data_IF_657877912368
#
_entry.id   IF_657877912368
#
_cell.length_a   1.000
_cell.length_b   1.000
_cell.length_c   1.000
_cell.angle_alpha   90.00
_cell.angle_beta   90.00
_cell.angle_gamma   90.00
#
_symmetry.space_group_name_H-M   'P 1'
#
loop_
_entity.id
_entity.type
_entity.pdbx_description
1 polymer ?
#
# COMPACT_ATOMS: atom_id res chain seq x y z
N UNK A 1 -13.79 6.39 10.40
CA UNK A 1 -13.42 5.45 10.97
C UNK A 1 -13.91 4.18 9.66
N UNK A 2 -14.52 4.63 8.93
CA UNK A 2 -14.32 3.50 7.80
C UNK A 2 -12.85 3.58 6.75
N UNK A 3 -12.73 4.55 6.35
CA UNK A 3 -11.41 5.02 5.84
C UNK A 3 -10.35 4.27 6.87
N UNK A 4 -9.83 4.50 7.76
CA UNK A 4 -8.85 3.30 8.83
C UNK A 4 -8.96 2.37 8.14
N UNK A 5 -10.57 0.96 8.71
CA UNK A 5 -11.01 -0.29 8.05
C UNK A 5 -10.32 -0.50 6.52
N UNK A 6 -10.77 0.35 5.63
CA UNK A 6 -10.21 0.39 4.36
C UNK A 6 -8.87 0.32 4.18
N UNK A 7 -8.17 1.33 4.74
CA UNK A 7 -6.88 1.36 4.47
C UNK A 7 -6.27 -0.04 4.88
N UNK A 8 -6.79 -0.71 6.77
CA UNK A 8 -5.68 -1.62 6.94
C UNK A 8 -6.17 -3.10 6.22
N UNK A 9 -7.28 -2.83 5.64
CA UNK A 9 -7.17 -4.30 4.71
C UNK A 9 -6.51 -3.86 3.38
N UNK A 10 -6.40 -2.66 2.82
CA UNK A 10 -5.93 -2.34 1.55
C UNK A 10 -4.13 -2.70 1.93
N UNK A 11 -3.47 -2.29 2.93
CA UNK A 11 -2.00 -2.52 3.36
C UNK A 11 -1.81 -4.37 3.55
N UNK A 12 -2.41 -4.93 4.05
CA UNK A 12 -2.56 -6.54 4.37
C UNK A 12 -2.86 -6.86 2.87
N UNK A 13 -3.51 -6.69 1.96
CA UNK A 13 -3.45 -7.05 0.64
C UNK A 13 -2.33 -6.36 -0.08
N UNK A 14 -1.80 -5.34 0.15
CA UNK A 14 -0.37 -4.97 -0.62
C UNK A 14 0.91 -5.81 -0.34
N UNK A 15 0.95 -6.03 1.60
CA UNK A 15 1.73 -6.87 1.53
C UNK A 15 1.41 -8.73 1.36
N UNK A 16 0.56 -9.06 1.35
CA UNK A 16 0.16 -10.59 1.02
C UNK A 16 0.33 -10.49 -0.22
N UNK A 17 -0.19 -9.58 -1.28
CA UNK A 17 0.13 -9.21 -2.95
C UNK A 17 1.87 -9.55 -3.36
N UNK A 18 2.81 -8.48 -2.39
CA UNK A 18 4.05 -8.69 -2.62
C UNK A 18 4.56 -9.97 -2.46
N UNK A 19 4.44 -10.22 -1.39
CA UNK A 19 5.11 -11.55 -0.52
C UNK A 19 4.82 -12.62 -1.51
N UNK A 20 3.53 -12.85 -1.73
CA UNK A 20 3.05 -13.86 -2.47
C UNK A 20 3.55 -14.05 -4.12
N UNK A 21 3.69 -12.77 -4.69
CA UNK A 21 4.59 -12.50 -6.05
C UNK A 21 5.95 -12.95 -5.98
N UNK A 22 6.57 -12.83 -5.01
CA UNK A 22 7.96 -13.38 -4.68
C UNK A 22 7.82 -14.80 -3.97
N UNK A 23 7.27 -15.34 -3.21
CA UNK A 23 7.66 -16.65 -3.03
C UNK A 23 6.34 -17.65 -3.61
N UNK A 24 5.60 -17.07 -4.12
CA UNK A 24 4.39 -18.43 -4.39
C UNK A 24 3.78 -19.01 -3.33
N UNK A 25 4.07 -18.50 -2.02
CA UNK A 25 3.87 -19.42 -0.58
C UNK A 25 2.18 -19.00 -0.59
N UNK A 26 1.36 -20.56 -0.51
CA UNK A 26 0.23 -20.17 -0.79
C UNK A 26 -0.40 -20.61 0.84
N UNK A 27 0.61 -20.39 2.16
CA UNK A 27 0.78 -20.49 3.15
C UNK A 27 0.85 -19.55 4.17
N UNK A 28 1.47 -18.12 3.17
CA UNK A 28 1.98 -17.27 3.35
C UNK A 28 0.53 -16.49 4.36
N UNK A 29 1.28 -15.13 5.05
CA UNK A 29 0.08 -14.75 5.63
C UNK A 29 -1.03 -13.73 4.52
N UNK A 30 -2.14 -14.03 5.12
CA UNK A 30 -3.34 -13.46 4.22
C UNK A 30 -3.43 -13.66 2.80
N UNK A 31 -2.75 -15.09 2.19
CA UNK A 31 -3.40 -15.35 1.13
C UNK A 31 -4.21 -15.89 0.97
N UNK A 32 -5.28 -16.56 2.11
CA UNK A 32 -6.34 -17.10 1.85
C UNK A 32 -7.28 -15.75 2.20
N UNK A 33 -7.04 -14.74 2.65
CA UNK A 33 -7.88 -13.83 2.79
C UNK A 33 -8.26 -12.97 1.79
N UNK A 34 -6.94 -12.57 1.33
CA UNK A 34 -6.48 -11.45 -0.10
C UNK A 34 -6.50 -12.09 -1.20
N UNK A 35 -5.59 -13.21 -1.36
CA UNK A 35 -5.29 -14.20 -2.30
C UNK A 35 -5.53 -15.01 -3.17
N UNK A 36 -6.44 -16.05 -2.53
CA UNK A 36 -7.21 -16.90 -2.83
C UNK A 36 -7.98 -17.32 -3.90
N UNK A 37 -8.98 -16.39 -3.59
CA UNK A 37 -10.17 -15.89 -4.13
C UNK A 37 -10.02 -15.15 -5.42
N UNK A 38 -9.17 -14.38 -5.36
CA UNK A 38 -8.83 -12.91 -6.49
C UNK A 38 -8.86 -13.96 -7.84
N UNK A 39 -10.06 -13.55 -8.64
CA UNK A 39 -10.28 -13.83 -10.23
C UNK A 39 -9.23 -13.26 -11.10
N UNK A 40 -8.61 -14.04 -11.94
CA UNK A 40 -7.92 -13.31 -12.89
C UNK A 40 -6.51 -12.62 -11.84
N UNK A 41 -6.02 -13.36 -11.26
CA UNK A 41 -4.78 -12.61 -10.16
C UNK A 41 -3.58 -12.14 -11.07
N UNK A 42 -3.46 -10.70 -11.24
CA UNK A 42 -2.60 -10.01 -12.16
C UNK A 42 -1.33 -9.14 -11.19
N UNK A 43 -0.35 -10.36 -11.36
CA UNK A 43 1.33 -10.40 -10.57
C UNK A 43 1.48 -8.63 -10.42
N UNK A 44 1.55 -7.76 -11.82
CA UNK A 44 1.92 -6.68 -11.53
C UNK A 44 1.15 -5.62 -12.55
N UNK A 45 1.32 -4.11 -13.01
CA UNK A 45 0.49 -3.27 -13.57
C UNK A 45 1.03 -1.98 -12.61
N UNK A 46 0.30 -1.16 -13.36
CA UNK A 46 0.11 0.41 -12.66
C UNK A 46 -1.50 0.75 -12.70
N UNK A 47 -2.00 0.87 -11.33
CA UNK A 47 -3.45 0.82 -11.31
C UNK A 47 -3.51 2.37 -11.52
N UNK A 48 -2.48 3.08 -11.53
CA UNK A 48 -3.01 5.01 -12.01
C UNK A 48 -2.60 4.85 -13.40
N UNK A 49 -2.39 3.75 -14.17
CA UNK A 49 -2.22 4.04 -15.85
C UNK A 49 -3.78 3.12 -16.29
N UNK A 50 -4.58 3.12 -15.35
CA UNK A 50 -5.56 2.24 -15.48
C UNK A 50 -5.75 0.59 -15.75
N UNK A 51 -4.42 -0.02 -15.44
CA UNK A 51 -3.97 -1.51 -15.72
C UNK A 51 -4.93 -2.40 -14.96
N UNK A 52 -5.58 -3.41 -15.10
CA UNK A 52 -6.13 -3.91 -14.24
C UNK A 52 -6.47 -4.77 -12.96
N UNK A 53 -4.44 -4.41 -12.75
CA UNK A 53 -3.80 -4.99 -11.07
C UNK A 53 -5.10 -3.52 -10.05
N UNK A 54 -5.19 -2.58 -10.25
CA UNK A 54 -6.07 -1.84 -9.99
C UNK A 54 -7.21 -2.46 -9.20
N UNK A 55 -8.34 -3.44 -10.24
CA UNK A 55 -9.04 -3.84 -10.04
C UNK A 55 -9.55 -4.67 -8.51
N UNK A 56 -8.75 -5.37 -8.31
CA UNK A 56 -8.21 -6.31 -7.00
C UNK A 56 -8.03 -5.30 -5.77
N UNK A 57 -8.16 -4.05 -5.35
CA UNK A 57 -7.92 -3.41 -4.32
C UNK A 57 -9.06 -2.55 -4.50
N UNK A 58 -10.35 -2.91 -5.66
CA UNK A 58 -11.62 -1.97 -5.57
C UNK A 58 -12.36 -1.61 -4.71
N UNK A 59 -12.63 -2.48 -3.92
CA UNK A 59 -13.11 -2.81 -2.34
C UNK A 59 -12.55 -1.65 -1.44
N UNK A 60 -11.27 -1.24 -1.82
CA UNK A 60 -10.71 -0.24 -0.36
C UNK A 60 -9.37 1.33 -1.22
N UNK A 61 -10.35 1.22 -2.39
CA UNK A 61 -9.73 2.42 -3.58
C UNK A 61 -10.17 3.97 -2.85
N UNK A 62 -11.08 3.86 -2.41
CA UNK A 62 -11.76 4.96 -2.49
C UNK A 62 -12.19 5.68 -0.72
N UNK A 63 -11.29 6.91 -0.61
CA UNK A 63 -11.24 7.54 0.78
C UNK A 63 -12.00 8.97 0.20
N UNK A 64 -12.45 10.16 1.45
CA UNK A 64 -12.91 11.02 1.49
C UNK A 64 -12.21 12.17 0.17
N UNK A 65 -10.35 11.96 0.65
CA UNK A 65 -9.51 12.79 -0.04
C UNK A 65 -9.35 12.77 -1.34
N UNK A 66 -9.29 11.28 -1.80
CA UNK A 66 -8.82 11.14 -2.79
C UNK A 66 -9.17 9.42 -3.07
N UNK A 67 -8.27 9.00 -4.19
CA UNK A 67 -7.92 7.26 -4.34
C UNK A 67 -6.99 6.93 -4.51
N UNK A 68 -6.80 5.91 -3.93
CA UNK A 68 -4.88 5.04 -3.83
C UNK A 68 -5.01 4.29 -4.97
N UNK A 69 -4.03 4.19 -5.93
CA UNK A 69 -3.53 3.10 -6.66
C UNK A 69 -2.64 2.49 -6.30
N UNK A 70 -2.54 1.04 -6.91
CA UNK A 70 -1.26 0.12 -6.60
C UNK A 70 -1.03 -0.08 -7.96
N UNK A 71 0.75 -0.10 -7.53
CA UNK A 71 1.40 -0.28 -9.00
C UNK A 71 2.67 -1.35 -8.39
N UNK A 72 3.01 -2.01 -8.88
CA UNK A 72 3.70 -3.13 -8.74
C UNK A 72 4.33 -3.27 -10.35
N UNK A 73 5.69 -3.38 -10.00
CA UNK A 73 6.64 -3.15 -11.10
C UNK A 73 7.01 -5.29 -11.21
N UNK A 74 7.00 -5.91 -12.32
CA UNK A 74 7.36 -7.09 -12.53
C UNK A 74 8.58 -7.52 -12.24
N UNK A 75 9.29 -6.67 -12.47
CA UNK A 75 10.56 -7.22 -12.65
C UNK A 75 11.78 -7.23 -11.09
N UNK A 76 10.87 -6.65 -10.50
CA UNK A 76 10.98 -6.86 -8.79
C UNK A 76 10.01 -6.26 -7.93
N UNK A 77 9.55 -7.13 -7.62
CA UNK A 77 8.86 -6.93 -6.47
C UNK A 77 9.22 -6.50 -5.40
N UNK A 78 10.39 -6.57 -4.94
CA UNK A 78 10.97 -6.07 -3.56
C UNK A 78 11.35 -4.34 -3.72
N UNK A 79 11.00 -3.93 -4.98
CA UNK A 79 11.69 -2.81 -5.64
C UNK A 79 11.12 -1.54 -5.30
N UNK A 80 12.03 -0.27 -5.67
CA UNK A 80 10.97 1.25 -5.73
C UNK A 80 9.90 0.88 -7.04
N UNK A 81 9.59 -0.34 -7.66
CA UNK A 81 8.61 -0.22 -8.42
C UNK A 81 7.22 -0.37 -8.09
N UNK A 82 7.24 -0.90 -7.00
CA UNK A 82 6.40 -1.73 -5.83
C UNK A 82 6.08 -0.61 -4.33
N UNK A 83 4.90 -0.21 -5.11
CA UNK A 83 4.24 0.48 -3.89
C UNK A 83 2.57 1.00 -4.23
N UNK A 84 1.83 1.94 -2.98
CA UNK A 84 0.64 2.29 -3.24
C UNK A 84 0.83 3.71 -3.14
N UNK A 85 0.07 4.51 -4.12
CA UNK A 85 -0.05 6.08 -3.97
C UNK A 85 -1.54 6.77 -4.35
N UNK A 86 -1.65 7.90 -3.80
CA UNK A 86 -2.58 8.39 -4.19
C UNK A 86 -2.17 9.33 -5.57
N UNK A 87 -3.70 8.78 -6.44
CA UNK A 87 -3.70 8.38 -8.09
C UNK A 87 -2.64 10.27 -8.54
N UNK A 88 -3.34 11.21 -8.17
CA UNK A 88 -2.54 12.37 -8.42
C UNK A 88 -1.50 13.06 -7.83
N UNK A 89 -0.42 12.40 -7.00
CA UNK A 89 0.37 13.04 -6.16
C UNK A 89 1.62 12.06 -6.27
N UNK A 90 2.60 12.11 -6.37
CA UNK A 90 3.90 11.60 -6.22
C UNK A 90 4.21 11.30 -4.29
N UNK A 91 3.37 10.71 -3.58
CA UNK A 91 3.39 10.00 -2.49
C UNK A 91 3.31 8.35 -2.27
N UNK A 92 4.38 7.89 -2.10
CA UNK A 92 4.38 6.41 -1.95
C UNK A 92 4.02 5.96 -0.47
N UNK A 93 3.75 4.71 -0.10
CA UNK A 93 3.58 3.78 0.90
C UNK A 93 4.55 2.65 0.47
N UNK A 94 5.47 2.34 0.74
CA UNK A 94 6.55 1.13 0.07
C UNK A 94 6.66 0.23 1.36
N UNK A 95 6.96 -1.11 0.92
CA UNK A 95 7.46 -2.07 1.70
C UNK A 95 9.13 -2.27 1.98
N UNK A 96 9.36 -2.33 3.52
CA UNK A 96 10.95 -3.15 3.42
C UNK A 96 10.55 -4.19 4.23
N UNK A 97 11.52 -5.11 3.72
CA UNK A 97 11.70 -6.40 3.17
C UNK A 97 12.93 -6.86 4.21
N UNK A 98 12.46 -8.04 4.92
CA UNK A 98 13.62 -9.53 5.16
C UNK A 98 13.82 -10.56 4.72
N UNK A 99 14.38 -10.74 3.64
CA UNK A 99 14.54 -11.93 3.16
C UNK A 99 12.90 -11.75 1.97
N UNK A 100 12.26 -12.39 2.36
CA UNK A 100 10.91 -12.86 1.53
C UNK A 100 9.63 -12.66 2.24
N UNK A 101 9.92 -11.94 2.98
CA UNK A 101 8.93 -10.86 4.11
C UNK A 101 8.88 -9.49 3.96
N UNK A 102 7.80 -8.71 4.19
CA UNK A 102 7.71 -7.02 4.40
C UNK A 102 7.93 -6.64 5.78
N UNK A 103 8.83 -6.30 6.86
CA UNK A 103 8.85 -6.46 7.54
C UNK A 103 8.02 -5.12 8.44
N UNK A 104 8.22 -4.01 7.46
CA UNK A 104 8.02 -2.62 7.60
C UNK A 104 7.36 -1.85 6.18
N UNK A 105 6.24 -1.13 7.07
CA UNK A 105 5.73 0.25 5.63
C UNK A 105 6.48 1.40 5.96
N UNK A 106 6.83 1.95 4.87
CA UNK A 106 7.20 3.62 5.05
C UNK A 106 6.46 4.28 3.92
N UNK A 107 6.37 6.01 4.54
CA UNK A 107 5.98 7.21 3.41
C UNK A 107 6.67 7.72 2.79
N UNK A 108 6.97 8.17 1.95
CA UNK A 108 7.67 9.01 0.90
C UNK A 108 7.20 10.28 -0.13
N UNK A 109 7.47 11.44 0.19
CA UNK A 109 6.91 12.28 -0.86
C UNK A 109 8.07 12.28 -1.89
N UNK A 110 7.69 13.21 -2.87
CA UNK A 110 8.32 13.82 -4.01
C UNK A 110 8.75 12.36 -4.90
N UNK A 111 8.39 11.31 -4.70
CA UNK A 111 8.41 10.30 -5.09
C UNK A 111 8.30 9.86 -6.82
N UNK A 112 8.77 11.03 -7.72
CA UNK A 112 8.78 10.88 -8.83
C UNK A 112 9.73 10.13 -9.67
N UNK A 113 11.18 10.16 -8.56
CA UNK A 113 12.27 8.90 -8.77
C UNK A 113 12.62 8.95 -7.49
N UNK A 114 13.34 7.63 -7.63
CA UNK A 114 14.43 7.24 -5.98
C UNK A 114 15.39 8.58 -5.42
N UNK A 115 15.61 9.12 -6.78
CA UNK A 115 16.80 10.73 -6.20
C UNK A 115 15.92 11.64 -5.76
N UNK A 116 14.62 11.68 -5.56
CA UNK A 116 13.88 12.87 -5.50
C UNK A 116 12.78 12.84 -4.28
N UNK A 117 13.14 11.36 -4.01
CA UNK A 117 12.11 10.79 -2.85
C UNK A 117 11.96 11.25 -1.50
N UNK A 118 11.37 12.17 -0.68
CA UNK A 118 11.87 12.21 0.90
C UNK A 118 11.02 11.20 1.70
N UNK A 119 11.95 10.97 2.36
CA UNK A 119 11.06 9.77 3.45
C UNK A 119 10.35 10.99 4.45
N UNK A 120 9.09 10.64 4.63
CA UNK A 120 8.90 11.34 5.98
C UNK A 120 9.20 10.57 6.86
N UNK A 121 9.50 11.48 7.75
CA UNK A 121 10.16 11.41 9.69
C UNK A 121 8.62 10.86 10.24
N UNK A 122 8.91 9.68 11.01
CA UNK A 122 7.93 9.12 11.87
C UNK A 122 6.86 8.49 11.09
N UNK A 123 7.03 7.98 9.95
CA UNK A 123 6.16 7.60 9.00
C UNK A 123 6.52 6.11 8.82
N UNK A 124 7.47 5.34 9.44
CA UNK A 124 8.08 4.13 9.26
C UNK A 124 7.14 3.35 10.99
N UNK A 125 6.42 1.99 10.39
CA UNK A 125 6.01 0.88 11.65
C UNK A 125 6.11 -0.63 10.94
N UNK A 126 6.83 -1.06 11.52
CA UNK A 126 6.33 -2.56 11.17
C UNK A 126 4.70 -3.13 10.88
N UNK A 127 4.88 -4.01 10.35
CA UNK A 127 3.62 -4.89 10.33
C UNK A 127 2.92 -5.15 11.31
N UNK A 128 3.74 -5.46 12.51
CA UNK A 128 2.94 -5.59 13.37
C UNK A 128 2.62 -4.42 14.43
N UNK A 129 3.26 -3.21 14.21
CA UNK A 129 3.56 -2.61 15.19
C UNK A 129 1.85 -1.70 14.46
N UNK A 130 1.45 -1.65 13.32
CA UNK A 130 0.37 -1.44 12.24
C UNK A 130 -1.22 -2.12 12.49
N UNK A 131 -0.46 -3.23 13.42
CA UNK A 131 -1.96 -4.73 13.67
C UNK A 131 -2.21 -5.41 12.43
N UNK A 132 -1.44 -5.44 11.25
CA UNK A 132 -1.30 -5.85 9.92
C UNK A 132 -1.70 -7.51 10.38
N UNK A 133 -2.85 -7.99 9.99
CA UNK A 133 -2.87 -9.22 9.69
C UNK A 133 -3.01 -10.19 11.32
N UNK A 134 -3.53 -9.33 12.91
CA UNK A 134 -3.71 -9.66 13.66
C UNK A 134 -5.69 -9.81 14.14
N UNK A 135 -6.57 -9.93 13.15
CA UNK A 135 -7.79 -9.68 12.87
C UNK A 135 -8.75 -9.14 13.82
N UNK A 136 -7.91 -7.87 14.64
CA UNK A 136 -8.40 -7.22 15.26
C UNK A 136 -9.01 -5.73 14.54
N UNK A 137 -9.72 -4.80 14.89
CA UNK A 137 -9.68 -3.46 14.62
C UNK A 137 -8.70 -2.46 13.90
N UNK A 138 -8.31 -1.44 13.54
CA UNK A 138 -7.35 -0.66 13.51
C UNK A 138 -7.22 -0.06 14.36
N UNK A 139 -5.73 -0.02 14.70
CA UNK A 139 -5.48 0.40 16.32
C UNK A 139 -4.75 2.00 15.94
N UNK A 140 -4.25 2.47 16.61
CA UNK A 140 -3.58 3.95 17.07
C UNK A 140 -2.35 4.36 15.51
N UNK A 141 -1.68 3.39 16.19
CA UNK A 141 -0.45 3.38 14.98
C UNK A 141 -0.77 3.17 13.82
N UNK A 142 -1.67 2.55 13.29
CA UNK A 142 -2.33 2.46 11.67
C UNK A 142 -3.10 3.86 11.40
N UNK A 143 -3.77 4.07 12.47
CA UNK A 143 -4.24 5.25 12.14
C UNK A 143 -3.59 6.69 12.11
N UNK A 144 -2.79 6.92 12.18
CA UNK A 144 -1.30 7.55 12.52
C UNK A 144 -0.70 7.68 11.52
N UNK A 145 -0.55 6.47 10.84
CA UNK A 145 0.27 6.24 9.67
C UNK A 145 -0.55 6.36 8.49
N UNK A 146 -2.33 6.31 8.80
CA UNK A 146 -2.82 6.64 7.44
C UNK A 146 -3.11 8.13 7.60
N UNK A 147 -3.44 8.45 8.66
CA UNK A 147 -2.85 10.43 8.81
C UNK A 147 -2.22 11.18 8.03
N UNK A 148 -0.75 10.48 8.57
CA UNK A 148 0.31 11.48 7.92
C UNK A 148 0.13 10.88 6.59
N UNK A 149 -0.25 9.77 5.65
CA UNK A 149 -0.51 9.72 4.25
C UNK A 149 -1.23 10.69 3.44
N UNK A 150 -2.30 10.83 4.00
CA UNK A 150 -3.69 11.29 3.82
C UNK A 150 -3.78 13.13 4.03
N UNK A 151 -2.76 13.61 4.83
CA UNK A 151 -2.42 15.43 4.94
C UNK A 151 -1.46 15.57 3.89
N UNK A 152 -0.77 14.49 2.87
CA UNK A 152 -0.60 14.22 1.89
C UNK A 152 -1.00 14.80 0.56
N UNK A 153 -2.40 14.34 0.41
CA UNK A 153 -3.52 15.07 -0.19
C UNK A 153 -4.53 15.92 -0.04
N UNK A 154 -3.93 15.77 1.23
CA UNK A 154 -5.05 17.95 1.36
C UNK A 154 -4.39 18.69 1.42
N UNK A 155 -3.16 18.15 2.19
CA UNK A 155 -1.67 19.65 1.32
C UNK A 155 -2.19 20.25 -0.71
N UNK A 156 -1.99 18.74 -1.10
CA UNK A 156 -2.34 18.95 -2.57
C UNK A 156 -3.21 19.53 -2.95
N UNK A 157 -4.56 19.08 -2.36
CA UNK A 157 -5.84 19.48 -2.53
C UNK A 157 -5.87 20.96 -2.28
N UNK A 158 -5.19 21.40 -1.01
CA UNK A 158 -5.59 23.05 -0.72
C UNK A 158 -4.46 23.58 -1.83
N UNK A 159 -3.81 23.53 -2.52
CA UNK A 159 -2.65 24.29 -3.15
C UNK A 159 -3.50 24.32 -4.84
N UNK A 160 -4.37 23.21 -5.27
CA UNK A 160 -4.63 23.16 -6.30
C UNK A 160 -5.85 23.76 -6.65
N UNK A 161 -6.82 23.96 -5.20
CA UNK A 161 -7.72 24.91 -4.75
C UNK A 161 -7.75 26.23 -5.42
#
# INVERSE_FOLDING_TARGET
>A
MKDYKNFKSLLEYFVSHLEYCVTQDKNGRGYDTYIKNVKNFKKSGYGDKGHKIQEQIKKWEDYENGKICFNVNATGYREWGCYLKWKDIASNVRGVWNNNEVVKLQIYKNSTSKKKAIFIKDSEFSCQELGLFDGNPPNEKLKIFFDIFNDLIIEHNQRNQ
#
